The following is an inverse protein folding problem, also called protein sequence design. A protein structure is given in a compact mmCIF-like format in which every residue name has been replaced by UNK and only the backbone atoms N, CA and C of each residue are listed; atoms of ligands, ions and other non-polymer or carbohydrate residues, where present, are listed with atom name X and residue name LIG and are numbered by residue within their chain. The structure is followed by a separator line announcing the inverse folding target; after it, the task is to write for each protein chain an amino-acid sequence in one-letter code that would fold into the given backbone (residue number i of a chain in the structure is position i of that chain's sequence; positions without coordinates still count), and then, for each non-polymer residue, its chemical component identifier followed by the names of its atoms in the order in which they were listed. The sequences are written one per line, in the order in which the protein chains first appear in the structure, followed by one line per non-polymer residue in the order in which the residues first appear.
data_IF_581129083851
#
_entry.id   IF_581129083851
#
_cell.length_a   1.000
_cell.length_b   1.000
_cell.length_c   1.000
_cell.angle_alpha   90.00
_cell.angle_beta   90.00
_cell.angle_gamma   90.00
#
_symmetry.space_group_name_H-M   'P 1'
#
loop_
_entity.id
_entity.type
_entity.pdbx_description
1 polymer ?
#
# COMPACT_ATOMS: atom_id res chain seq x y z
N UNK A 1 10.84 13.60 -18.56
CA UNK A 1 11.06 13.47 -16.74
C UNK A 1 9.96 12.55 -16.52
N UNK A 2 9.74 11.68 -15.11
CA UNK A 2 8.91 10.92 -14.59
C UNK A 2 7.42 11.06 -14.94
N UNK A 3 6.72 12.23 -14.90
CA UNK A 3 5.31 12.56 -15.24
C UNK A 3 5.38 12.17 -16.97
N UNK A 4 6.66 12.70 -17.95
CA UNK A 4 6.27 12.33 -19.44
C UNK A 4 6.25 10.97 -19.46
N UNK A 5 6.97 10.06 -18.93
CA UNK A 5 6.78 8.56 -18.53
C UNK A 5 5.67 8.20 -18.53
N UNK A 6 5.26 8.72 -17.19
CA UNK A 6 3.57 8.41 -16.69
C UNK A 6 2.94 8.65 -17.91
N UNK A 7 2.66 9.71 -18.53
CA UNK A 7 1.44 10.40 -19.44
C UNK A 7 1.97 9.14 -21.01
N UNK A 8 3.00 8.73 -21.06
CA UNK A 8 2.87 7.95 -22.19
C UNK A 8 2.19 6.52 -22.17
N UNK A 9 1.93 6.35 -20.65
CA UNK A 9 1.20 4.70 -20.58
C UNK A 9 -0.10 5.17 -20.52
N UNK A 10 -0.75 6.33 -20.52
CA UNK A 10 -2.40 6.44 -20.79
C UNK A 10 -2.57 6.67 -21.86
N UNK A 11 -3.86 5.64 -22.04
CA UNK A 11 -4.50 5.85 -23.75
C UNK A 11 -4.67 7.41 -23.94
N UNK A 12 -3.92 7.30 -25.05
CA UNK A 12 -4.23 8.76 -25.94
C UNK A 12 -5.81 9.71 -25.82
N UNK A 13 -6.69 8.64 -25.75
CA UNK A 13 -7.67 9.59 -26.33
C UNK A 13 -8.17 9.78 -24.65
N UNK A 14 -7.67 9.62 -22.97
CA UNK A 14 -7.83 10.67 -22.36
C UNK A 14 -7.22 11.73 -22.29
N UNK A 15 -6.61 12.65 -23.38
CA UNK A 15 -5.48 14.09 -23.69
C UNK A 15 -5.27 14.14 -21.96
N UNK A 16 -4.32 13.23 -21.12
CA UNK A 16 -4.04 13.68 -19.93
C UNK A 16 -2.76 14.33 -20.11
N UNK A 17 -2.39 15.48 -19.63
CA UNK A 17 -1.05 16.27 -19.31
C UNK A 17 -0.46 15.99 -17.57
N UNK A 18 1.00 16.26 -17.85
CA UNK A 18 1.69 15.93 -17.19
C UNK A 18 1.35 16.36 -15.73
N UNK A 19 0.99 18.13 -15.60
CA UNK A 19 0.16 18.22 -14.58
C UNK A 19 -0.69 17.97 -13.56
N UNK A 20 -1.52 16.95 -14.46
CA UNK A 20 -2.85 15.98 -13.67
C UNK A 20 -2.41 15.59 -12.19
N UNK A 21 -3.12 15.71 -11.55
CA UNK A 21 -3.07 15.29 -9.99
C UNK A 21 -2.46 14.16 -10.07
N UNK A 22 -3.65 13.33 -10.69
CA UNK A 22 -3.19 11.69 -10.68
C UNK A 22 -1.90 11.61 -11.25
N UNK A 23 -1.23 11.75 -12.24
CA UNK A 23 0.16 12.07 -12.81
C UNK A 23 1.13 12.51 -11.33
N UNK A 24 0.77 13.08 -11.02
CA UNK A 24 1.44 13.65 -9.71
C UNK A 24 1.94 12.75 -8.43
N UNK A 25 0.48 11.88 -8.43
CA UNK A 25 0.31 11.92 -7.20
C UNK A 25 1.31 9.94 -7.67
N UNK A 26 1.16 9.48 -8.95
CA UNK A 26 1.86 8.20 -9.54
C UNK A 26 3.55 8.22 -9.37
N UNK A 27 3.92 9.78 -9.60
CA UNK A 27 5.19 10.25 -9.44
C UNK A 27 5.88 10.21 -8.44
N UNK A 28 4.65 11.06 -7.57
CA UNK A 28 5.37 10.83 -5.87
C UNK A 28 5.45 9.70 -5.53
N UNK A 29 4.59 8.82 -5.35
CA UNK A 29 4.52 7.50 -4.86
C UNK A 29 5.47 6.31 -5.48
N UNK A 30 5.99 6.24 -6.48
CA UNK A 30 7.33 5.21 -7.59
C UNK A 30 8.56 5.62 -6.55
N UNK A 31 8.67 7.35 -6.32
CA UNK A 31 9.88 7.32 -5.69
C UNK A 31 9.71 6.81 -4.48
N UNK A 32 8.84 7.31 -3.57
CA UNK A 32 8.72 6.84 -2.09
C UNK A 32 8.72 5.07 -2.04
N UNK A 33 7.74 4.84 -2.45
CA UNK A 33 8.19 3.46 -2.56
C UNK A 33 9.48 2.49 -3.13
N UNK A 34 10.00 3.07 -3.98
CA UNK A 34 11.67 2.00 -4.51
C UNK A 34 12.54 2.56 -3.60
N UNK A 35 12.56 4.09 -2.36
CA UNK A 35 13.23 3.98 -1.81
C UNK A 35 13.40 3.19 -0.55
N UNK A 36 11.67 2.98 0.09
CA UNK A 36 11.24 2.24 1.25
C UNK A 36 11.60 0.92 0.55
N UNK A 37 11.47 -0.17 -0.62
CA UNK A 37 11.79 -0.97 -0.88
C UNK A 37 13.71 -1.13 -0.69
N UNK A 38 14.21 -0.20 -1.13
CA UNK A 38 15.53 -0.32 -1.52
C UNK A 38 16.10 -0.38 0.20
N UNK A 39 15.47 0.15 1.11
CA UNK A 39 15.74 0.42 2.33
C UNK A 39 15.30 -0.68 3.46
N UNK A 40 14.62 -1.96 2.31
CA UNK A 40 14.51 -3.57 3.24
C UNK A 40 13.04 -3.69 3.69
N UNK A 41 12.18 -2.42 3.63
CA UNK A 41 10.38 -2.54 3.53
C UNK A 41 9.90 -3.34 2.70
N UNK A 42 9.19 -4.64 2.90
CA UNK A 42 8.45 -5.01 1.97
C UNK A 42 7.12 -4.50 2.26
N UNK A 43 5.82 -4.77 1.50
CA UNK A 43 4.46 -4.74 1.49
C UNK A 43 4.07 -5.90 2.13
N UNK A 44 3.44 -5.44 3.74
CA UNK A 44 2.71 -6.02 4.45
C UNK A 44 1.65 -5.43 5.47
N UNK A 45 0.85 -6.37 6.07
CA UNK A 45 -0.51 -5.92 6.71
C UNK A 45 -0.36 -5.46 7.80
N UNK A 46 1.16 -5.13 8.36
CA UNK A 46 0.79 -4.62 9.82
C UNK A 46 2.22 -3.79 9.36
N UNK A 47 2.50 -2.45 10.34
CA UNK A 47 3.57 -1.33 10.67
C UNK A 47 4.20 -0.87 9.10
N UNK A 48 5.04 -0.85 9.28
CA UNK A 48 5.92 0.50 7.80
C UNK A 48 5.74 -0.31 6.87
N UNK A 49 5.67 -1.93 6.38
CA UNK A 49 4.78 -2.58 5.18
C UNK A 49 3.62 -2.23 5.05
N UNK A 50 2.54 -2.22 6.11
CA UNK A 50 1.32 -1.80 5.67
C UNK A 50 1.50 -0.01 5.17
N UNK A 51 1.88 0.75 5.24
CA UNK A 51 2.09 1.91 4.84
C UNK A 51 2.66 2.10 3.45
N UNK A 52 3.46 1.50 2.95
CA UNK A 52 4.29 0.49 1.50
C UNK A 52 3.04 0.18 1.11
N UNK A 53 2.08 -0.69 1.28
CA UNK A 53 1.68 -1.20 0.64
C UNK A 53 0.04 -0.40 0.48
N UNK A 54 -0.22 0.42 1.41
CA UNK A 54 -1.21 1.41 0.89
C UNK A 54 -0.99 2.35 -0.11
N UNK A 55 0.56 2.76 -0.34
CA UNK A 55 0.74 3.89 -0.76
C UNK A 55 0.95 3.19 -2.30
N UNK A 56 1.21 1.94 -2.61
CA UNK A 56 1.55 1.37 -3.81
C UNK A 56 0.19 0.82 -4.52
N UNK A 57 -0.82 0.84 -3.59
CA UNK A 57 -2.56 0.57 -4.38
C UNK A 57 -2.71 1.86 -4.26
N UNK A 58 -3.18 3.18 -3.68
CA UNK A 58 -2.91 4.63 -3.99
C UNK A 58 -2.47 4.78 -5.43
N UNK A 59 -1.68 4.13 -5.63
CA UNK A 59 -0.62 4.90 -7.21
C UNK A 59 -1.52 4.23 -8.43
N UNK A 60 -1.51 3.06 -8.19
CA UNK A 60 -2.13 1.95 -9.29
C UNK A 60 -3.88 2.63 -9.15
N UNK A 61 -4.28 2.62 -8.15
CA UNK A 61 -5.74 3.20 -8.31
C UNK A 61 -5.80 4.83 -9.11
N UNK A 62 -4.77 5.65 -8.84
CA UNK A 62 -4.72 6.26 -10.05
C UNK A 62 -4.62 6.40 -11.24
N UNK A 63 -3.28 5.22 -11.51
CA UNK A 63 -3.15 4.68 -12.36
C UNK A 63 -4.41 4.14 -13.83
N UNK A 64 -5.33 3.31 -12.93
CA UNK A 64 -6.55 2.98 -13.60
C UNK A 64 -7.59 3.92 -13.15
N UNK A 65 -7.77 4.95 -13.24
CA UNK A 65 -8.59 6.35 -13.09
C UNK A 65 -8.05 6.87 -14.36
N UNK A 66 -7.02 6.94 -14.61
CA UNK A 66 -6.34 7.29 -15.71
C UNK A 66 -6.64 6.65 -17.35
N UNK A 67 -7.51 5.40 -16.70
CA UNK A 67 -7.52 4.44 -18.04
C UNK A 67 -6.11 3.59 -18.28
N UNK A 68 -5.82 3.33 -17.65
CA UNK A 68 -4.40 1.92 -17.43
C UNK A 68 -4.69 0.92 -16.90
N UNK A 69 -5.15 0.21 -17.94
CA UNK A 69 -5.69 -1.48 -17.53
C UNK A 69 -4.44 -2.33 -17.14
N UNK A 70 -3.60 -2.04 -17.99
CA UNK A 70 -2.35 -3.11 -17.91
C UNK A 70 -1.05 -2.76 -16.48
N UNK A 71 -0.91 -4.18 -16.18
CA UNK A 71 0.27 -3.53 -15.30
C UNK A 71 1.34 -2.65 -15.41
N UNK A 72 1.78 -1.26 -14.75
CA UNK A 72 1.95 -0.30 -14.76
C UNK A 72 3.64 0.55 -14.27
N UNK A 73 2.83 0.52 -12.87
CA UNK A 73 3.57 0.78 -11.81
C UNK A 73 5.16 0.62 -11.63
N UNK A 74 5.52 -0.85 -11.98
CA UNK A 74 6.67 -1.49 -11.41
C UNK A 74 7.86 -0.78 -12.62
N UNK A 75 6.94 -0.75 -13.73
CA UNK A 75 7.82 -0.37 -14.90
C UNK A 75 8.44 0.77 -14.45
N UNK A 76 7.45 1.81 -13.62
CA UNK A 76 8.44 3.45 -13.50
C UNK A 76 9.53 2.96 -12.78
N UNK A 77 10.19 1.87 -11.85
CA UNK A 77 11.45 2.02 -11.27
C UNK A 77 12.50 2.07 -12.33
N UNK A 78 12.51 1.37 -13.35
CA UNK A 78 13.63 1.50 -14.23
C UNK A 78 13.78 2.80 -14.57
N UNK A 79 12.83 3.71 -14.79
CA UNK A 79 13.36 4.99 -15.48
C UNK A 79 13.41 5.85 -14.23
N UNK A 80 12.69 5.40 -12.93
CA UNK A 80 13.43 5.96 -11.97
C UNK A 80 15.15 5.92 -11.57
N UNK A 81 15.10 4.94 -11.77
CA UNK A 81 16.56 4.01 -11.60
C UNK A 81 17.84 5.35 -12.56
N UNK A 82 17.04 4.84 -13.42
CA UNK A 82 18.33 5.18 -15.01
C UNK A 82 17.99 6.77 -14.90
N UNK A 83 16.76 8.07 -13.90
CA UNK A 83 16.91 9.55 -14.07
C UNK A 83 18.32 9.80 -12.78
N UNK A 84 18.44 8.56 -11.92
CA UNK A 84 18.58 9.14 -10.21
C UNK A 84 20.27 8.42 -10.21
N UNK A 85 20.68 7.84 -11.49
CA UNK A 85 21.73 6.77 -11.06
C UNK A 85 22.78 7.20 -10.57
N UNK A 86 23.30 9.22 -10.70
CA UNK A 86 24.36 9.19 -10.74
C UNK A 86 23.78 10.25 -8.69
N UNK A 87 23.17 10.05 -8.28
CA UNK A 87 22.79 10.69 -6.78
C UNK A 87 22.59 9.51 -5.91
N UNK A 88 21.67 8.69 -6.53
CA UNK A 88 21.35 7.03 -5.96
C UNK A 88 21.84 5.94 -6.78
N UNK A 89 22.83 6.24 -6.42
CA UNK A 89 23.34 4.19 -7.19
C UNK A 89 22.94 2.89 -6.92
N UNK A 90 22.05 2.98 -5.82
CA UNK A 90 21.58 2.16 -4.60
C UNK A 90 20.14 2.03 -5.70
N UNK A 91 19.77 2.56 -6.04
CA UNK A 91 18.29 2.73 -6.84
C UNK A 91 18.44 1.58 -8.25
N UNK A 92 19.82 1.84 -8.50
CA UNK A 92 20.10 0.88 -9.75
C UNK A 92 20.75 -0.08 -9.75
N UNK A 93 21.43 -0.60 -8.19
CA UNK A 93 21.54 -1.74 -7.66
C UNK A 93 20.65 -2.62 -7.62
N UNK A 94 19.80 -2.17 -6.95
CA UNK A 94 18.54 -3.02 -6.36
C UNK A 94 17.38 -2.90 -7.45
N UNK A 95 17.10 -1.99 -8.67
CA UNK A 95 16.03 -2.07 -9.72
C UNK A 95 15.35 -3.46 -9.64
N UNK A 96 15.91 -4.74 -9.87
CA UNK A 96 15.16 -5.51 -10.30
C UNK A 96 14.54 -6.61 -8.79
N UNK A 97 15.14 -5.84 -7.92
CA UNK A 97 14.33 -6.24 -6.56
C UNK A 97 13.29 -5.39 -6.34
N UNK A 98 13.08 -4.38 -7.06
CA UNK A 98 12.19 -3.31 -6.60
C UNK A 98 10.80 -3.34 -7.29
N UNK A 99 11.37 -3.94 -8.73
CA UNK A 99 10.31 -3.68 -9.80
C UNK A 99 9.74 -5.55 -9.29
N UNK A 100 10.40 -6.43 -9.06
CA UNK A 100 9.52 -7.80 -8.17
C UNK A 100 8.48 -7.45 -7.22
N UNK A 101 9.22 -6.48 -6.58
CA UNK A 101 8.02 -6.19 -5.26
C UNK A 101 6.80 -5.70 -5.75
N UNK A 102 7.25 -4.33 -6.42
CA UNK A 102 5.93 -3.67 -6.91
C UNK A 102 4.96 -4.56 -7.72
N UNK A 103 5.82 -5.20 -8.93
CA UNK A 103 5.35 -6.57 -9.40
C UNK A 103 4.19 -7.01 -8.81
N UNK A 104 4.89 -7.80 -7.74
CA UNK A 104 3.79 -8.45 -7.00
C UNK A 104 2.70 -7.80 -6.08
N UNK A 105 2.99 -7.20 -5.72
CA UNK A 105 1.86 -6.45 -5.16
C UNK A 105 0.49 -5.81 -6.03
N UNK A 106 1.37 -5.11 -7.33
CA UNK A 106 0.33 -4.61 -8.27
C UNK A 106 -0.50 -5.95 -8.54
N UNK A 107 0.03 -7.08 -8.84
CA UNK A 107 -0.41 -8.23 -9.99
C UNK A 107 -1.72 -8.88 -8.65
N UNK A 108 -1.30 -8.44 -7.30
CA UNK A 108 -2.10 -9.28 -6.51
C UNK A 108 -3.52 -7.69 -6.22
N UNK A 109 -3.03 -6.71 -6.39
CA UNK A 109 -4.10 -5.58 -6.11
C UNK A 109 -5.30 -5.29 -7.36
N UNK A 110 -4.85 -5.62 -8.74
CA UNK A 110 -5.44 -5.50 -10.03
C UNK A 110 -6.56 -6.54 -9.91
N UNK A 111 -6.45 -7.74 -9.35
CA UNK A 111 -7.07 -8.57 -9.58
C UNK A 111 -8.23 -8.50 -8.41
N UNK A 112 -8.30 -7.42 -7.22
CA UNK A 112 -9.34 -7.30 -6.34
C UNK A 112 -10.07 -5.95 -6.90
N UNK A 113 -9.13 -4.79 -7.63
CA UNK A 113 -9.43 -3.69 -7.72
C UNK A 113 -10.89 -3.50 -8.40
N UNK A 114 -11.52 -4.16 -9.58
CA UNK A 114 -12.54 -3.96 -10.15
C UNK A 114 -13.46 -4.64 -9.38
N UNK A 115 -13.42 -5.35 -9.21
CA UNK A 115 -14.60 -5.77 -7.96
C UNK A 115 -14.68 -5.06 -6.88
N UNK A 116 -13.61 -4.91 -6.21
CA UNK A 116 -13.72 -3.72 -5.08
C UNK A 116 -14.57 -2.32 -5.44
N UNK A 117 -14.01 -1.56 -6.42
CA UNK A 117 -14.42 -0.30 -6.72
C UNK A 117 -16.29 -0.60 -7.65
N UNK A 118 -16.19 -1.56 -8.14
CA UNK A 118 -17.99 -2.20 -8.21
C UNK A 118 -18.46 -2.11 -7.42
N UNK A 119 -18.23 -2.71 -5.64
CA UNK A 119 -18.65 -3.29 -4.84
C UNK A 119 -18.85 -1.59 -3.67
N UNK A 120 -17.78 -0.45 -4.39
CA UNK A 120 -17.77 0.53 -3.25
C UNK A 120 -19.06 1.55 -3.96
N UNK A 121 -19.04 1.40 -5.67
CA UNK A 121 -20.04 1.87 -6.98
C UNK A 121 -21.41 2.01 -6.45
N UNK A 122 -21.32 0.46 -5.97
CA UNK A 122 -22.80 0.09 -5.62
C UNK A 122 -23.31 0.40 -4.36
N UNK A 123 -22.39 0.06 -3.21
CA UNK A 123 -22.83 1.50 -1.97
C UNK A 123 -22.71 2.35 -1.86
N UNK A 124 -22.33 3.33 -3.05
CA UNK A 124 -22.38 4.78 -2.74
C UNK A 124 -24.01 5.00 -3.44
N UNK A 125 -24.43 4.43 -4.59
CA UNK A 125 -25.32 4.29 -5.20
C UNK A 125 -26.62 4.34 -4.37
N UNK A 126 -26.70 3.58 -3.42
CA UNK A 126 -27.58 3.23 -2.45
C UNK A 126 -27.65 3.79 -1.03
N UNK A 127 -26.75 4.50 -1.20
CA UNK A 127 -26.46 5.48 0.17
C UNK A 127 -28.20 6.69 0.38
N UNK A 128 -28.49 6.38 1.47
CA UNK A 128 -29.47 7.79 1.64
C UNK A 128 -28.84 8.68 2.88
N UNK A 129 -27.84 9.06 2.65
CA UNK A 129 -26.81 9.43 3.69
C UNK A 129 -25.34 10.41 2.78
N UNK A 130 -24.61 11.11 3.61
CA UNK A 130 -23.68 11.51 2.92
C UNK A 130 -22.09 10.28 3.69
N UNK A 131 -22.80 9.31 3.80
CA UNK A 131 -21.59 8.38 4.83
C UNK A 131 -21.51 7.10 3.97
N UNK A 132 -20.44 6.50 3.86
CA UNK A 132 -20.36 4.58 3.92
C UNK A 132 -20.30 4.22 5.11
N UNK A 133 -20.99 3.20 5.00
CA UNK A 133 -20.84 2.21 6.30
C UNK A 133 -19.51 1.96 6.47
N UNK A 134 -18.80 1.64 7.68
CA UNK A 134 -18.08 0.91 8.27
C UNK A 134 -17.56 -0.60 8.12
N UNK A 135 -18.75 -0.91 7.88
CA UNK A 135 -18.99 -2.56 7.77
C UNK A 135 -18.63 -2.61 5.86
N UNK A 136 -19.15 -1.25 5.24
CA UNK A 136 -18.55 -2.04 3.81
C UNK A 136 -17.37 -0.92 3.51
N UNK A 137 -16.85 -0.09 4.37
CA UNK A 137 -15.42 -0.49 3.97
C UNK A 137 -14.19 -1.20 4.54
N UNK A 138 -14.90 -2.31 5.75
CA UNK A 138 -14.13 -3.27 6.83
C UNK A 138 -14.40 -4.38 5.26
N UNK A 139 -15.66 -4.25 4.79
CA UNK A 139 -15.30 -5.45 3.89
C UNK A 139 -14.42 -5.51 2.79
N UNK A 140 -14.43 -3.73 2.01
CA UNK A 140 -13.49 -3.86 1.15
C UNK A 140 -12.15 -3.83 2.19
N UNK A 141 -11.24 -4.10 2.72
CA UNK A 141 -10.38 -3.89 2.81
C UNK A 141 -9.81 -5.47 3.27
N UNK A 142 -10.86 -5.79 4.00
CA UNK A 142 -10.42 -7.54 4.61
C UNK A 142 -10.70 -8.37 3.48
N UNK A 143 -11.62 -8.35 2.78
CA UNK A 143 -11.62 -9.24 0.75
C UNK A 143 -11.20 -8.50 0.37
N UNK A 144 -11.40 -7.54 -0.30
CA UNK A 144 -10.15 -6.82 -1.66
C UNK A 144 -9.32 -6.33 -1.35
N UNK A 145 -8.82 -6.15 -0.17
CA UNK A 145 -8.08 -5.46 -0.14
C UNK A 145 -7.43 -4.16 -0.17
N UNK A 146 -8.76 -3.14 -0.14
CA UNK A 146 -8.92 -1.95 0.09
C UNK A 146 -8.55 -0.97 1.18
N UNK A 147 -7.59 -0.25 1.56
CA UNK A 147 -6.85 0.28 2.47
C UNK A 147 -8.25 1.13 2.35
N UNK A 148 -8.49 1.53 3.58
CA UNK A 148 -9.62 2.21 4.29
C UNK A 148 -9.26 4.04 3.58
N UNK A 149 -8.38 4.30 3.83
CA UNK A 149 -8.08 5.50 3.24
C UNK A 149 -8.15 5.76 1.50
N UNK A 150 -7.54 4.21 1.27
CA UNK A 150 -7.95 4.13 -0.46
C UNK A 150 -9.62 4.59 -0.51
N UNK A 151 -10.69 3.86 0.09
CA UNK A 151 -11.84 4.11 0.35
C UNK A 151 -12.22 5.51 0.60
N UNK A 152 -11.61 5.79 1.87
CA UNK A 152 -11.87 7.46 2.41
C UNK A 152 -11.71 8.38 0.69
N UNK A 153 -10.67 8.31 0.13
CA UNK A 153 -10.37 9.18 -1.17
C UNK A 153 -11.25 9.03 -1.65
N UNK A 154 -11.77 7.74 -2.12
CA UNK A 154 -12.85 7.80 -3.66
C UNK A 154 -14.23 8.43 -2.84
N UNK A 155 -14.56 8.15 -1.43
CA UNK A 155 -15.66 8.97 -0.60
C UNK A 155 -15.53 10.32 -0.84
N UNK A 156 -14.09 10.84 -0.76
CA UNK A 156 -14.25 12.12 -0.52
C UNK A 156 -14.48 12.96 -2.11
N UNK A 157 -13.90 12.30 -3.23
CA UNK A 157 -14.00 12.55 -4.45
C UNK A 157 -15.62 12.58 -4.90
N UNK A 158 -16.43 12.13 -4.15
CA UNK A 158 -17.98 11.99 -4.22
C UNK A 158 -18.66 12.88 -3.15
N UNK A 159 -18.03 13.43 -2.47
CA UNK A 159 -18.11 14.70 -1.58
C UNK A 159 -18.95 13.68 -0.27
N UNK A 160 -18.81 12.75 -0.26
CA UNK A 160 -18.80 11.41 0.67
C UNK A 160 -18.01 11.38 2.23
N UNK A 161 -18.34 10.99 3.20
CA UNK A 161 -17.31 10.58 4.21
C UNK A 161 -17.17 8.74 4.06
N UNK A 162 -16.48 8.41 5.19
CA UNK A 162 -16.32 7.16 5.60
C UNK A 162 -16.86 6.86 7.33
N UNK A 163 -17.41 6.09 7.74
CA UNK A 163 -18.27 5.37 9.37
C UNK A 163 -16.62 4.61 9.55
N UNK A 164 -15.68 5.69 10.28
CA UNK A 164 -14.40 4.58 10.98
C UNK A 164 -14.17 4.81 12.07
N UNK A 165 -15.55 4.70 12.75
CA UNK A 165 -15.66 3.84 14.18
C UNK A 165 -16.32 2.79 14.09
N UNK A 166 -17.29 2.38 13.20
CA UNK A 166 -17.63 1.60 12.51
C UNK A 166 -16.58 0.14 11.73
N UNK A 167 -15.81 0.57 11.02
CA UNK A 167 -14.59 0.50 10.53
C UNK A 167 -13.95 -0.23 11.53
N UNK A 168 -13.60 0.72 12.62
CA UNK A 168 -12.51 -0.02 13.64
C UNK A 168 -13.17 -0.94 14.50
N UNK A 169 -14.27 -1.07 14.75
CA UNK A 169 -15.74 -1.58 15.07
C UNK A 169 -15.33 -3.19 14.69
N UNK A 170 -15.43 -3.00 13.28
CA UNK A 170 -15.53 -4.64 12.80
C UNK A 170 -14.48 -4.69 13.04
N UNK A 171 -13.40 -4.19 12.38
CA UNK A 171 -11.07 -4.31 12.66
C UNK A 171 -11.45 -5.24 14.05
N UNK A 172 -11.79 -5.03 15.36
CA UNK A 172 -11.65 -5.43 16.54
C UNK A 172 -12.20 -6.86 16.30
N UNK A 173 -13.33 -6.75 16.35
CA UNK A 173 -14.33 -8.66 15.91
C UNK A 173 -13.35 -9.36 15.12
N UNK A 174 -12.83 -8.90 14.12
CA UNK A 174 -12.08 -9.52 13.03
C UNK A 174 -10.84 -9.71 14.13
N UNK A 175 -9.90 -9.07 14.97
CA UNK A 175 -8.62 -9.42 15.34
C UNK A 175 -9.18 -10.74 16.86
N UNK A 176 -10.26 -10.44 17.17
CA UNK A 176 -10.70 -11.06 18.37
C UNK A 176 -11.21 -12.73 17.86
N UNK A 177 -11.87 -12.53 16.51
CA UNK A 177 -11.80 -14.13 15.87
C UNK A 177 -10.79 -14.76 15.74
N UNK A 178 -9.67 -14.08 15.26
CA UNK A 178 -8.63 -14.46 14.84
C UNK A 178 -7.80 -14.60 15.57
N UNK A 179 -7.81 -14.35 17.16
CA UNK A 179 -7.35 -14.72 18.33
C UNK A 179 -8.01 -15.68 18.93
N UNK A 180 -8.88 -16.39 19.02
CA UNK A 180 -9.95 -17.12 18.95
C UNK A 180 -9.39 -18.09 18.38
N UNK A 181 -9.57 -18.32 17.25
CA UNK A 181 -9.04 -19.07 16.44
C UNK A 181 -7.43 -19.46 16.27
N UNK A 182 -6.67 -18.68 16.87
CA UNK A 182 -5.08 -18.59 16.64
C UNK A 182 -5.15 -19.46 18.17
N UNK A 183 -5.90 -19.95 19.20
CA UNK A 183 -5.50 -20.35 20.25
C UNK A 183 -5.54 -21.88 20.18
N UNK A 184 -5.39 -22.47 19.14
CA UNK A 184 -4.96 -23.83 19.00
C UNK A 184 -3.06 -23.93 18.99
N UNK A 185 -3.14 -24.60 20.44
CA UNK A 185 -1.77 -25.05 20.45
C UNK A 185 -0.81 -24.38 19.76
N UNK A 186 -0.20 -22.99 20.91
CA UNK A 186 0.99 -22.73 21.44
C UNK A 186 1.40 -22.81 22.17
N UNK A 187 1.89 -24.52 22.80
CA UNK A 187 2.86 -24.12 24.18
C UNK A 187 4.10 -23.93 22.83
N UNK A 188 3.91 -22.24 23.62
CA UNK A 188 5.48 -21.70 23.63
C UNK A 188 6.45 -22.48 24.81
N UNK A 189 6.93 -22.96 24.31
CA UNK A 189 7.72 -23.43 25.47
C UNK A 189 8.65 -22.28 25.93
N UNK A 190 8.56 -21.58 26.77
CA UNK A 190 8.98 -20.41 27.43
C UNK A 190 10.59 -20.35 28.09
N UNK A 191 11.26 -20.21 27.05
CA UNK A 191 12.63 -20.08 27.09
C UNK A 191 13.07 -18.89 28.40
N UNK A 192 13.19 -19.28 29.41
CA UNK A 192 12.90 -18.46 30.76
C UNK A 192 14.49 -18.09 31.13
N UNK A 193 15.08 -16.85 30.47
CA UNK A 193 16.04 -15.99 30.51
C UNK A 193 16.36 -15.85 32.14
N UNK A 194 17.22 -16.30 32.99
CA UNK A 194 17.14 -16.17 34.68
C UNK A 194 17.62 -14.58 34.54
N UNK A 195 18.52 -14.16 33.97
CA UNK A 195 19.61 -12.81 33.86
C UNK A 195 18.94 -11.92 32.70
N UNK A 196 18.65 -10.56 33.68
CA UNK A 196 18.52 -9.59 32.61
C UNK A 196 19.37 -9.81 31.33
N UNK A 197 18.77 -8.67 30.07
CA UNK A 197 20.17 -8.23 29.42
C UNK A 197 19.78 -6.79 29.76
N UNK A 198 21.45 -6.00 29.35
CA UNK A 198 21.77 -4.74 29.32
C UNK A 198 21.81 -4.15 28.52
N UNK A 199 21.13 -3.16 27.67
CA UNK A 199 21.39 -2.79 26.40
C UNK A 199 22.45 -1.45 26.95
N UNK A 200 23.44 -1.67 26.06
CA UNK A 200 24.61 -1.47 25.92
C UNK A 200 25.16 -0.15 24.82
N UNK A 201 24.48 -0.22 23.76
CA UNK A 201 24.52 0.76 22.56
C UNK A 201 24.56 2.26 22.49
N UNK A 202 24.38 2.58 23.40
CA UNK A 202 24.80 4.21 23.78
C UNK A 202 25.83 4.36 24.13
N UNK A 203 26.76 3.52 24.47
CA UNK A 203 27.98 3.49 25.24
C UNK A 203 29.30 2.94 24.54
N UNK A 204 28.58 1.67 23.89
CA UNK A 204 29.77 0.92 22.88
C UNK A 204 29.26 0.30 21.93
N UNK A 205 29.58 0.52 20.88
CA UNK A 205 29.24 -0.71 19.73
C UNK A 205 29.79 -1.59 18.99
N UNK A 206 30.80 -2.28 19.88
CA UNK A 206 30.69 -3.69 20.48
C UNK A 206 31.15 -4.09 21.74
N UNK A 207 30.23 -5.21 21.89
CA UNK A 207 30.32 -6.06 23.06
C UNK A 207 30.83 -7.57 22.73
N UNK A 208 30.58 -8.49 23.47
CA UNK A 208 31.32 -9.94 23.49
C UNK A 208 29.80 -10.32 24.39
N UNK A 209 29.14 -11.09 23.73
CA UNK A 209 27.81 -11.85 24.69
C UNK A 209 28.73 -13.01 25.13
N UNK A 210 28.64 -13.32 26.47
CA UNK A 210 29.33 -14.61 27.40
C UNK A 210 27.82 -14.91 27.52
#
# INVERSE_FOLDING_TARGET
DLTSAIVNLIPKAQKIQASHASVRVIADHIRSTAFMIVDGIIPSNEGRGYVLRRIIRRAIRHGHKLGIEEIFFYKLASFLASQNKNAYPELSANQSHVEKVLKKEEDRFIQTLDTGMGILESAIEGISGKEISGVVAFKLYDTYGFPVDLTADVARERGLTVDMDGFETEMTLQKERARKAGDFDSKKSTITIENSTEFLGYEQFKNSAI
#
